data_IF_915172551731
#
_entry.id   IF_915172551731
#
_cell.length_a   1.000
_cell.length_b   1.000
_cell.length_c   1.000
_cell.angle_alpha   90.00
_cell.angle_beta   90.00
_cell.angle_gamma   90.00
#
_symmetry.space_group_name_H-M   'P 1'
#
loop_
_entity.id
_entity.type
_entity.pdbx_description
1 polymer ?
#
# COMPACT_ATOMS: atom_id res chain seq x y z
N UNK A 1 25.84 -7.07 4.70
CA UNK A 1 26.76 -7.77 4.50
C UNK A 1 27.41 -7.57 2.84
N UNK A 2 26.36 -8.35 1.94
CA UNK A 2 26.67 -7.87 0.62
C UNK A 2 26.50 -6.58 0.13
N UNK A 3 25.51 -5.70 0.58
CA UNK A 3 25.88 -3.93 0.26
C UNK A 3 27.32 -3.28 0.51
N UNK A 4 27.53 -3.78 1.55
CA UNK A 4 29.05 -3.22 1.93
C UNK A 4 30.24 -4.10 1.13
N UNK A 5 30.21 -5.21 0.68
CA UNK A 5 31.32 -5.73 -0.08
C UNK A 5 31.32 -5.13 -1.36
N UNK A 6 30.33 -4.54 -1.89
CA UNK A 6 30.45 -4.35 -3.15
C UNK A 6 30.33 -2.80 -3.72
N UNK A 7 30.55 -1.74 -1.92
CA UNK A 7 30.20 -0.44 -2.38
C UNK A 7 28.88 -0.17 -2.94
N UNK A 8 27.93 -0.61 -2.57
CA UNK A 8 26.98 -0.44 -3.22
C UNK A 8 26.18 0.55 -1.81
N UNK A 9 25.45 1.37 -2.10
CA UNK A 9 24.00 2.23 -1.07
C UNK A 9 23.13 1.76 -1.78
N UNK A 10 21.54 1.78 -0.44
CA UNK A 10 20.36 1.90 -1.01
C UNK A 10 20.07 3.17 -1.94
N UNK A 11 19.32 3.19 -2.98
CA UNK A 11 18.96 4.38 -3.19
C UNK A 11 17.22 5.10 -2.54
N UNK A 12 17.51 5.32 -1.41
CA UNK A 12 16.42 5.50 -0.26
C UNK A 12 15.82 7.09 -0.74
N UNK A 13 16.95 7.44 -1.32
CA UNK A 13 16.27 8.96 -2.36
C UNK A 13 15.76 8.96 -3.08
N UNK A 14 15.55 7.94 -3.98
CA UNK A 14 14.35 7.96 -4.75
C UNK A 14 13.06 7.15 -4.71
N UNK A 15 12.55 6.70 -3.30
CA UNK A 15 11.62 6.48 -2.56
C UNK A 15 11.13 7.73 -2.28
N UNK A 16 9.32 7.62 -2.76
CA UNK A 16 8.50 8.23 -1.98
C UNK A 16 7.69 7.87 -1.11
N UNK A 17 7.47 8.23 0.19
CA UNK A 17 6.79 7.93 1.44
C UNK A 17 5.23 8.24 1.12
N UNK A 18 4.34 7.54 0.94
CA UNK A 18 3.06 8.17 0.54
C UNK A 18 2.17 7.79 1.31
N UNK A 19 1.84 6.39 2.01
CA UNK A 19 1.14 5.47 3.23
C UNK A 19 1.36 5.06 3.47
N UNK A 20 0.11 4.39 5.13
CA UNK A 20 0.94 4.37 6.15
C UNK A 20 -0.01 3.70 6.36
N UNK A 21 -0.19 2.81 6.65
CA UNK A 21 -1.39 1.38 7.09
C UNK A 21 -1.18 0.44 8.80
N UNK A 22 -2.03 0.46 9.48
CA UNK A 22 -1.93 -0.10 10.76
C UNK A 22 -2.94 -1.41 10.77
N UNK A 23 -2.91 -2.54 10.79
CA UNK A 23 -3.92 -3.85 10.67
C UNK A 23 -4.88 -3.50 12.18
N UNK A 24 -6.34 -3.27 12.07
CA UNK A 24 -7.69 -3.06 12.50
C UNK A 24 -6.87 -4.08 14.12
N UNK A 25 -7.06 -3.36 15.22
CA UNK A 25 -7.02 -3.94 16.37
C UNK A 25 -8.26 -5.44 16.62
N UNK A 26 -7.81 -6.83 17.47
CA UNK A 26 -8.29 -7.75 17.43
C UNK A 26 -8.25 -8.71 16.40
N UNK A 27 -7.29 -8.41 15.40
CA UNK A 27 -7.02 -9.38 14.37
C UNK A 27 -5.83 -10.03 14.72
N UNK A 28 -6.07 -11.21 14.50
CA UNK A 28 -5.15 -12.59 15.04
C UNK A 28 -3.47 -12.03 14.41
N UNK A 29 -3.28 -11.49 13.24
CA UNK A 29 -1.80 -11.42 13.00
C UNK A 29 -2.63 -9.74 12.50
N UNK A 30 -1.29 -8.84 12.65
CA UNK A 30 -1.12 -7.61 12.74
C UNK A 30 0.13 -7.03 11.97
N UNK A 31 -0.04 -6.00 11.03
CA UNK A 31 0.72 -5.45 10.66
C UNK A 31 0.80 -3.69 10.61
N UNK A 32 2.38 -3.15 10.67
CA UNK A 32 2.43 -1.77 10.56
C UNK A 32 3.48 -1.44 9.46
N UNK A 33 2.38 -1.11 8.36
CA UNK A 33 2.67 -1.10 7.18
C UNK A 33 3.31 0.03 6.48
N UNK A 34 4.70 0.47 6.02
CA UNK A 34 4.53 1.83 5.11
C UNK A 34 4.88 1.71 3.79
N UNK A 35 4.06 2.15 3.18
CA UNK A 35 4.10 2.45 1.50
C UNK A 35 4.78 3.25 0.99
N UNK A 36 5.63 2.91 -0.33
CA UNK A 36 6.77 3.82 -1.03
C UNK A 36 6.58 3.46 -2.40
N UNK A 37 7.06 4.58 -3.64
CA UNK A 37 6.52 4.44 -4.76
C UNK A 37 8.01 4.61 -5.59
N UNK A 38 8.31 4.16 -6.47
CA UNK A 38 9.77 4.63 -7.37
C UNK A 38 8.95 4.08 -8.67
N UNK A 39 9.79 4.74 -9.61
CA UNK A 39 9.97 3.93 -10.70
C UNK A 39 10.65 3.03 -10.56
N UNK A 40 10.88 1.94 -11.87
CA UNK A 40 11.79 1.52 -12.05
C UNK A 40 13.10 1.68 -12.79
N UNK A 41 14.09 1.26 -12.17
CA UNK A 41 15.14 1.62 -13.52
C UNK A 41 15.33 1.22 -14.90
N UNK A 42 15.45 2.04 -15.98
CA UNK A 42 15.83 1.59 -17.39
C UNK A 42 16.65 0.64 -17.10
N UNK A 43 16.60 -0.78 -18.37
CA UNK A 43 17.18 -1.63 -18.33
C UNK A 43 17.01 -2.89 -16.83
N UNK A 44 16.26 -2.61 -15.89
CA UNK A 44 15.99 -3.79 -14.69
C UNK A 44 14.56 -4.35 -14.92
N UNK A 45 14.97 -5.67 -14.98
CA UNK A 45 14.05 -6.42 -15.34
C UNK A 45 13.28 -6.97 -13.77
N UNK A 46 11.70 -7.15 -13.82
CA UNK A 46 11.41 -7.78 -12.99
C UNK A 46 11.35 -9.82 -12.77
N UNK A 47 11.86 -9.95 -11.43
CA UNK A 47 12.02 -11.54 -10.82
C UNK A 47 11.53 -11.69 -9.88
N UNK A 48 10.75 -12.94 -9.71
CA UNK A 48 10.44 -13.65 -8.71
C UNK A 48 11.57 -14.42 -8.12
N UNK A 49 11.47 -14.72 -6.66
CA UNK A 49 12.57 -15.56 -6.37
C UNK A 49 11.74 -17.21 -6.31
N UNK A 50 11.05 -17.20 -6.83
CA UNK A 50 10.12 -18.50 -7.16
C UNK A 50 9.55 -19.35 -5.79
N UNK A 51 10.06 -18.76 -4.53
CA UNK A 51 10.12 -19.57 -3.21
C UNK A 51 8.83 -18.49 -2.68
N UNK A 52 8.34 -17.76 -2.40
CA UNK A 52 7.95 -17.13 -1.53
C UNK A 52 6.33 -16.15 -2.38
N UNK A 53 6.99 -15.87 -3.96
CA UNK A 53 6.31 -15.74 -4.86
C UNK A 53 6.10 -16.61 -6.06
N UNK A 54 4.65 -16.91 -6.23
CA UNK A 54 4.81 -18.29 -7.20
C UNK A 54 3.98 -17.14 -8.98
N UNK A 55 3.83 -16.13 -8.81
CA UNK A 55 4.30 -15.32 -10.13
C UNK A 55 4.35 -13.90 -10.01
N UNK A 56 4.74 -13.18 -10.60
CA UNK A 56 4.45 -11.76 -11.50
C UNK A 56 4.23 -11.29 -12.29
N UNK A 57 3.35 -9.83 -12.32
CA UNK A 57 3.13 -9.30 -13.69
C UNK A 57 2.72 -7.85 -13.63
N UNK A 58 3.06 -7.15 -15.21
CA UNK A 58 2.87 -5.81 -15.08
C UNK A 58 1.15 -5.69 -15.35
N UNK A 59 0.38 -5.01 -14.61
CA UNK A 59 -0.30 -4.42 -14.93
C UNK A 59 -1.09 -3.35 -14.79
N UNK A 60 -1.66 -2.47 -14.90
CA UNK A 60 -1.73 -1.22 -14.71
C UNK A 60 -3.01 -1.06 -13.77
N UNK A 61 -3.16 -0.38 -12.40
CA UNK A 61 -4.03 0.05 -11.09
C UNK A 61 -5.53 -0.10 -11.76
N UNK A 62 -5.91 0.44 -12.95
CA UNK A 62 -7.59 0.18 -13.28
C UNK A 62 -7.52 -1.09 -13.42
N UNK A 63 -6.69 -1.85 -14.45
CA UNK A 63 -7.33 -3.12 -14.74
C UNK A 63 -6.96 -3.86 -13.31
N UNK A 64 -5.97 -3.78 -12.44
CA UNK A 64 -6.09 -4.74 -10.93
C UNK A 64 -7.32 -4.69 -10.62
N UNK A 65 -7.64 -3.64 -10.23
CA UNK A 65 -8.80 -2.86 -9.98
C UNK A 65 -10.17 -3.87 -10.13
N UNK A 66 -10.12 -3.77 -11.72
CA UNK A 66 -11.61 -4.92 -12.14
C UNK A 66 -11.22 -5.88 -12.39
N UNK A 67 -10.10 -6.63 -12.23
CA UNK A 67 -9.80 -8.24 -12.13
C UNK A 67 -10.65 -8.20 -10.29
N UNK A 68 -10.02 -7.69 -9.62
CA UNK A 68 -10.50 -7.68 -8.43
C UNK A 68 -11.77 -7.80 -8.34
N UNK A 69 -12.48 -6.38 -8.67
CA UNK A 69 -13.98 -6.54 -8.77
C UNK A 69 -14.90 -8.27 -9.46
N UNK A 70 -14.05 -8.78 -10.47
CA UNK A 70 -14.40 -9.49 -11.05
C UNK A 70 -14.30 -11.13 -10.31
N UNK A 71 -13.74 -10.90 -9.52
CA UNK A 71 -13.11 -11.88 -8.37
C UNK A 71 -12.00 -12.49 -8.58
N UNK A 72 -11.23 -12.00 -10.21
CA UNK A 72 -10.01 -12.85 -10.52
C UNK A 72 -8.83 -12.74 -9.79
N UNK A 73 -8.77 -11.49 -8.92
CA UNK A 73 -7.67 -11.31 -8.06
C UNK A 73 -8.27 -10.95 -6.73
N UNK A 74 -7.38 -11.36 -5.65
CA UNK A 74 -8.04 -11.65 -4.56
C UNK A 74 -6.72 -9.79 -3.98
N UNK A 75 -7.45 -9.06 -3.72
CA UNK A 75 -7.18 -7.72 -3.49
C UNK A 75 -7.28 -7.34 -1.65
N UNK A 76 -6.35 -7.18 -0.82
CA UNK A 76 -6.08 -6.30 0.28
C UNK A 76 -6.94 -5.42 0.31
N UNK A 77 -7.07 -4.95 1.26
CA UNK A 77 -7.83 -3.07 1.66
C UNK A 77 -6.91 -2.47 1.20
N UNK A 78 -5.77 -2.61 2.09
CA UNK A 78 -4.65 -1.63 1.76
C UNK A 78 -4.17 -1.15 0.32
N UNK A 79 -4.20 -2.35 -0.36
CA UNK A 79 -3.23 -2.66 -1.89
C UNK A 79 -5.00 -2.09 -2.28
N UNK A 80 -5.76 -2.28 -2.60
CA UNK A 80 -7.30 -1.63 -3.28
C UNK A 80 -7.04 -0.08 -3.01
N UNK A 81 -7.13 0.31 -1.94
CA UNK A 81 -7.14 1.61 -1.52
C UNK A 81 -5.87 2.79 -2.41
N UNK A 82 -4.60 1.57 -2.29
CA UNK A 82 -3.59 1.92 -3.04
C UNK A 82 -3.60 2.05 -4.15
N UNK A 83 -4.10 1.20 -4.99
CA UNK A 83 -4.64 0.92 -6.74
C UNK A 83 -5.90 2.05 -6.83
N UNK A 84 -6.64 2.47 -5.97
CA UNK A 84 -7.64 3.11 -6.72
C UNK A 84 -6.95 5.00 -6.31
N UNK A 85 -6.00 4.76 -5.60
CA UNK A 85 -5.14 6.96 -5.36
C UNK A 85 -4.23 6.77 -7.16
N UNK A 86 -3.87 5.12 -7.46
CA UNK A 86 -2.82 5.49 -8.26
C UNK A 86 -3.75 4.80 -9.84
N UNK A 87 -4.88 4.80 -9.86
CA UNK A 87 -5.32 5.23 -11.41
C UNK A 87 -6.30 6.17 -11.33
N UNK A 88 -5.86 7.07 -10.60
CA UNK A 88 -5.98 8.55 -11.21
C UNK A 88 -5.09 9.12 -12.52
N UNK A 89 -4.03 8.66 -11.93
CA UNK A 89 -2.52 9.55 -12.86
C UNK A 89 -2.23 8.60 -13.91
N UNK A 90 -2.18 9.11 -15.16
CA UNK A 90 -1.75 8.45 -16.43
C UNK A 90 -0.49 8.55 -16.78
N UNK A 91 0.32 8.71 -15.79
CA UNK A 91 2.06 8.35 -15.64
C UNK A 91 2.61 8.17 -14.40
N UNK A 92 3.82 7.54 -14.88
CA UNK A 92 4.78 7.16 -13.71
C UNK A 92 5.06 8.16 -13.23
N UNK A 93 5.42 9.64 -13.53
CA UNK A 93 6.16 10.94 -13.09
C UNK A 93 4.61 11.76 -12.28
N UNK A 94 3.65 11.53 -12.66
CA UNK A 94 2.39 12.18 -11.97
C UNK A 94 2.35 11.51 -10.58
N UNK A 95 2.55 10.08 -10.45
CA UNK A 95 2.62 8.90 -9.31
C UNK A 95 3.36 9.57 -8.69
N UNK A 96 4.65 9.66 -8.71
CA UNK A 96 6.02 9.70 -7.89
C UNK A 96 5.60 11.05 -7.57
N UNK A 97 5.32 12.58 -8.16
CA UNK A 97 5.43 13.83 -8.08
C UNK A 97 4.23 13.39 -6.92
N UNK A 98 2.72 13.22 -6.71
CA UNK A 98 1.65 13.10 -6.11
C UNK A 98 2.33 12.02 -4.69
N UNK A 99 3.28 11.51 -4.64
CA UNK A 99 3.56 10.77 -3.96
C UNK A 99 4.63 11.46 -2.86
N UNK A 100 5.13 12.09 -3.82
CA UNK A 100 6.12 13.26 -3.31
C UNK A 100 5.21 14.30 -2.27
N UNK A 101 4.44 15.08 -2.82
CA UNK A 101 3.32 15.80 -1.91
C UNK A 101 2.86 15.26 -1.01
N UNK A 102 2.54 13.89 -1.27
CA UNK A 102 2.08 13.26 0.43
C UNK A 102 3.11 13.04 1.36
N UNK A 103 4.36 12.72 0.91
CA UNK A 103 5.90 12.57 1.98
C UNK A 103 5.90 14.39 2.38
N UNK A 104 5.48 15.09 1.70
CA UNK A 104 6.24 16.53 2.40
C UNK A 104 4.96 17.21 3.38
N UNK A 105 3.63 16.25 2.65
CA UNK A 105 2.36 17.02 3.94
C UNK A 105 2.84 16.40 4.98
N UNK A 106 3.25 15.10 4.96
CA UNK A 106 3.27 14.37 6.44
C UNK A 106 2.42 12.95 6.24
N UNK A 107 2.63 11.96 6.29
CA UNK A 107 1.93 10.76 6.23
C UNK A 107 0.89 10.49 7.07
N UNK A 108 -0.15 10.55 6.76
CA UNK A 108 -0.78 9.76 8.60
C UNK A 108 -1.28 8.61 8.75
N UNK A 109 -1.20 8.14 9.77
CA UNK A 109 -1.63 6.57 9.96
C UNK A 109 -2.86 6.15 9.66
N UNK A 110 -3.66 5.52 9.17
CA UNK A 110 -4.32 4.66 8.35
C UNK A 110 -4.61 3.72 9.45
N UNK A 111 -5.66 3.94 10.20
CA UNK A 111 -6.04 2.55 11.40
C UNK A 111 -7.62 2.61 10.76
N UNK A 112 -8.14 1.20 10.04
CA UNK A 112 -9.23 1.33 9.51
C UNK A 112 -9.80 0.24 10.85
N UNK A 113 -11.17 0.14 11.28
CA UNK A 113 -11.72 0.00 12.32
C UNK A 113 -12.49 -1.61 11.80
N UNK A 114 -12.79 -2.44 12.21
CA UNK A 114 -13.80 -3.53 11.97
C UNK A 114 -15.52 -3.34 12.74
N UNK A 115 -16.35 -3.51 11.86
CA UNK A 115 -17.09 -2.90 12.95
C UNK A 115 -18.49 -4.10 12.56
N UNK A 116 -19.41 -4.64 13.27
CA UNK A 116 -19.98 -5.63 13.04
C UNK A 116 -19.40 -6.84 13.90
N UNK A 117 -20.29 -7.55 13.63
CA UNK A 117 -19.75 -9.23 14.23
C UNK A 117 -20.07 -10.62 12.96
N UNK A 118 -19.54 -11.62 13.15
CA UNK A 118 -19.30 -12.72 11.86
C UNK A 118 -19.55 -12.23 10.62
N UNK A 119 -20.47 -13.02 10.03
CA UNK A 119 -20.82 -12.78 8.84
C UNK A 119 -21.22 -11.15 7.96
N UNK A 120 -21.50 -10.24 8.97
CA UNK A 120 -22.02 -8.85 8.72
C UNK A 120 -20.36 -8.20 9.27
N UNK A 121 -19.40 -8.75 9.25
CA UNK A 121 -18.12 -7.65 9.62
C UNK A 121 -17.43 -6.84 8.91
N UNK A 122 -17.60 -5.95 8.87
CA UNK A 122 -16.70 -4.73 7.51
C UNK A 122 -16.01 -4.15 8.42
N UNK A 123 -15.10 -3.41 7.46
CA UNK A 123 -13.77 -2.80 7.56
C UNK A 123 -14.26 -1.06 7.45
N UNK A 124 -14.10 -0.05 8.04
CA UNK A 124 -14.07 1.17 8.01
C UNK A 124 -13.08 1.85 7.99
N UNK A 125 -13.04 3.05 7.23
CA UNK A 125 -11.58 3.89 7.07
C UNK A 125 -12.04 4.95 8.11
N UNK A 126 -10.50 6.26 8.63
CA UNK A 126 -11.06 7.26 9.25
C UNK A 126 -11.69 8.28 8.36
N UNK A 127 -12.54 9.13 8.80
CA UNK A 127 -13.25 9.76 8.51
C UNK A 127 -14.61 9.73 7.88
N UNK A 128 -15.01 8.08 7.57
CA UNK A 128 -16.65 7.43 7.61
C UNK A 128 -16.95 8.06 9.03
N UNK A 129 -18.57 7.88 8.33
CA UNK A 129 -19.63 8.62 9.31
C UNK A 129 -19.46 7.24 10.69
N UNK A 130 -19.48 6.20 10.05
CA UNK A 130 -19.45 5.09 11.45
C UNK A 130 -18.42 4.66 11.89
N UNK A 131 -17.10 5.48 11.57
CA UNK A 131 -15.85 5.29 12.46
C UNK A 131 -16.07 5.35 13.69
N UNK A 132 -16.01 4.38 14.24
CA UNK A 132 -15.80 4.41 16.13
C UNK A 132 -14.93 5.53 16.35
N UNK A 133 -15.53 6.65 17.62
CA UNK A 133 -14.71 7.77 18.34
C UNK A 133 -13.70 7.33 19.05
N UNK A 134 -13.45 5.76 19.69
CA UNK A 134 -12.60 5.36 20.47
C UNK A 134 -11.32 4.72 19.91
N UNK A 135 -11.66 4.58 18.34
CA UNK A 135 -10.15 4.24 17.58
C UNK A 135 -9.80 5.66 16.60
N UNK A 136 -9.89 6.40 17.93
CA UNK A 136 -8.95 7.85 17.48
C UNK A 136 -7.50 7.82 18.29
N UNK A 137 -6.44 7.80 17.44
CA UNK A 137 -5.22 8.42 17.58
C UNK A 137 -4.89 7.65 18.95
N UNK A 138 -4.38 6.75 19.61
CA UNK A 138 -3.17 6.64 20.12
C UNK A 138 -2.16 5.36 19.39
N UNK A 139 -0.95 6.06 19.03
CA UNK A 139 0.02 6.14 18.54
C UNK A 139 0.50 5.03 19.25
N UNK A 140 0.51 3.67 19.19
CA UNK A 140 1.76 2.75 20.10
C UNK A 140 2.08 1.36 18.74
#
# INVERSE_FOLDING_TARGET
>A
EFLLQRDLRLACDQLRYFSYWVTPRGRPKRFTTRFFATALPAGQQAHHDGKELTGSRWITPASALQAADAGQMAMPPPTRATLSDLARFCSVDEILDWAGMQQASGVSCILPAVIGKGEGARIVLPGSDDYPADHVGKHE
#
